data_IF_941398119903
#
_entry.id   IF_941398119903
#
_cell.length_a   1.000
_cell.length_b   1.000
_cell.length_c   1.000
_cell.angle_alpha   90.00
_cell.angle_beta   90.00
_cell.angle_gamma   90.00
#
_symmetry.space_group_name_H-M   'P 1'
#
loop_
_entity.id
_entity.type
_entity.pdbx_description
1 polymer ?
#
# COMPACT_ATOMS: atom_id res chain seq x y z
N UNK A 1 22.58 1.17 12.77
CA UNK A 1 22.70 0.28 11.53
C UNK A 1 23.54 -0.97 12.04
N UNK A 2 23.06 -2.20 11.81
CA UNK A 2 22.55 -3.88 12.21
C UNK A 2 21.55 -4.00 11.80
N UNK A 3 22.17 -5.39 10.65
CA UNK A 3 21.65 -6.83 10.43
C UNK A 3 22.29 -7.40 9.07
N UNK A 4 21.55 -5.78 8.46
CA UNK A 4 22.34 -5.76 6.93
C UNK A 4 22.47 -4.16 6.42
N UNK A 5 23.13 -3.92 5.55
CA UNK A 5 23.25 -2.49 4.37
C UNK A 5 21.82 -2.76 4.02
N UNK A 6 21.18 -3.77 3.31
CA UNK A 6 19.80 -3.37 2.98
C UNK A 6 18.70 -3.00 4.31
N UNK A 7 18.84 -3.55 4.90
CA UNK A 7 17.64 -2.90 6.14
C UNK A 7 18.15 -1.79 6.62
N UNK A 8 19.08 -1.89 7.06
CA UNK A 8 19.72 -0.10 7.40
C UNK A 8 19.30 0.90 5.94
N UNK A 9 19.81 0.74 5.46
CA UNK A 9 18.96 1.30 3.87
C UNK A 9 17.69 1.84 3.81
N UNK A 10 16.95 0.45 4.26
CA UNK A 10 15.21 0.56 4.21
C UNK A 10 15.05 1.82 5.48
N UNK A 11 15.69 1.73 6.82
CA UNK A 11 15.10 2.33 7.36
C UNK A 11 15.47 3.34 7.83
N UNK A 12 16.67 4.02 7.29
CA UNK A 12 17.15 5.60 6.37
C UNK A 12 15.86 6.20 5.21
N UNK A 13 15.69 5.47 4.68
CA UNK A 13 14.23 5.84 3.37
C UNK A 13 13.33 6.17 4.46
N UNK A 14 13.31 5.35 4.86
CA UNK A 14 11.33 4.99 5.70
C UNK A 14 11.44 6.48 6.90
N UNK A 15 12.82 6.77 7.33
CA UNK A 15 12.67 8.21 8.28
C UNK A 15 12.82 9.63 7.30
N UNK A 16 13.75 9.57 6.13
CA UNK A 16 13.23 10.53 4.90
C UNK A 16 11.92 10.58 4.35
N UNK A 17 11.31 9.63 4.16
CA UNK A 17 9.85 9.36 3.59
C UNK A 17 8.55 10.22 4.95
N UNK A 18 9.06 10.15 5.89
CA UNK A 18 8.29 10.54 7.15
C UNK A 18 8.37 12.17 6.53
N UNK A 19 9.40 13.39 6.49
CA UNK A 19 9.28 14.24 6.63
C UNK A 19 8.86 14.38 5.32
N UNK A 20 8.83 14.15 3.77
CA UNK A 20 8.49 14.10 2.78
C UNK A 20 6.56 13.85 2.44
N UNK A 21 6.37 13.15 3.41
CA UNK A 21 5.11 12.94 3.77
C UNK A 21 4.19 14.16 4.87
N UNK A 22 5.17 14.65 5.78
CA UNK A 22 4.87 15.37 6.83
C UNK A 22 4.72 16.86 5.83
N UNK A 23 5.11 17.23 5.42
CA UNK A 23 5.70 18.33 4.26
C UNK A 23 4.41 18.53 3.51
N UNK A 24 3.83 17.56 3.10
CA UNK A 24 2.55 17.06 2.15
C UNK A 24 1.30 17.47 3.11
N UNK A 25 1.48 17.32 4.35
CA UNK A 25 0.44 17.67 5.32
C UNK A 25 -0.02 16.30 5.89
N UNK A 26 0.15 15.40 5.81
CA UNK A 26 -0.44 13.88 6.20
C UNK A 26 0.36 13.72 7.18
N UNK A 27 -0.11 12.88 8.00
CA UNK A 27 0.59 12.27 8.98
C UNK A 27 1.43 10.99 8.61
N UNK A 28 2.59 10.34 9.45
CA UNK A 28 3.40 9.16 8.79
C UNK A 28 4.05 9.27 9.75
N UNK A 29 4.02 7.58 10.22
CA UNK A 29 4.68 6.75 10.88
C UNK A 29 5.38 5.51 10.77
N UNK A 30 6.76 5.52 11.09
CA UNK A 30 7.47 4.72 10.55
C UNK A 30 7.70 3.18 11.86
N UNK A 31 6.97 2.35 11.24
CA UNK A 31 6.17 0.95 12.18
C UNK A 31 7.58 0.10 11.60
N UNK A 32 9.28 0.64 11.48
CA UNK A 32 9.93 -0.21 11.00
C UNK A 32 9.53 -2.19 10.55
N UNK A 33 9.67 -2.90 10.86
CA UNK A 33 8.88 -4.43 10.78
C UNK A 33 7.89 -4.54 11.27
N UNK A 34 7.36 -4.13 12.59
CA UNK A 34 6.21 -4.06 13.11
C UNK A 34 4.62 -4.27 12.32
N UNK A 35 4.69 -5.07 11.31
CA UNK A 35 3.56 -5.14 10.42
C UNK A 35 1.92 -5.39 11.76
N UNK A 36 1.99 -5.53 12.64
CA UNK A 36 0.80 -5.63 13.64
C UNK A 36 0.35 -4.38 13.72
N UNK A 37 1.54 -3.04 13.99
CA UNK A 37 1.10 -1.78 14.74
C UNK A 37 0.92 -0.95 13.13
N UNK A 38 1.49 -1.43 12.18
CA UNK A 38 1.06 -0.35 11.06
C UNK A 38 -0.81 -0.49 10.51
N UNK A 39 -0.89 -2.47 10.87
CA UNK A 39 -2.15 -2.28 10.76
C UNK A 39 -3.17 -2.19 11.07
N UNK A 40 -2.73 -1.59 12.66
CA UNK A 40 -3.96 -1.30 13.67
C UNK A 40 -3.84 0.38 13.79
N UNK A 41 -2.54 0.95 12.97
CA UNK A 41 -3.12 2.40 13.56
C UNK A 41 -2.77 3.18 12.24
N UNK A 42 -2.62 2.38 11.14
CA UNK A 42 -2.57 3.02 9.66
C UNK A 42 -3.59 2.97 8.45
N UNK A 43 -3.75 3.96 7.97
CA UNK A 43 -4.81 3.53 6.84
C UNK A 43 -4.03 3.04 5.01
N UNK A 44 -2.80 3.46 5.49
CA UNK A 44 -2.33 3.33 4.37
C UNK A 44 -0.82 3.15 4.84
N UNK A 45 -0.34 1.79 4.26
CA UNK A 45 1.15 1.27 4.35
C UNK A 45 2.17 1.52 2.81
N UNK A 46 3.23 1.88 3.03
CA UNK A 46 4.07 2.27 2.06
C UNK A 46 5.15 0.97 2.20
N UNK A 47 4.82 -0.28 1.70
CA UNK A 47 6.34 -0.90 1.71
C UNK A 47 7.43 -0.40 1.44
N UNK A 48 8.81 -0.85 1.66
CA UNK A 48 9.97 -0.57 1.24
C UNK A 48 10.27 -1.35 -0.21
N UNK A 49 9.69 -2.13 -0.67
CA UNK A 49 9.78 -2.66 -1.67
C UNK A 49 8.57 -3.21 -2.29
N UNK A 50 8.63 -4.06 -3.79
CA UNK A 50 7.18 -4.79 -4.17
C UNK A 50 7.54 -6.12 -3.46
N UNK A 51 8.12 -6.94 -3.21
CA UNK A 51 8.79 -7.65 -2.85
C UNK A 51 8.10 -7.78 -1.38
N UNK A 52 8.53 -6.84 -0.54
CA UNK A 52 7.84 -6.74 1.50
C UNK A 52 6.40 -6.03 0.85
N UNK A 53 5.84 -5.64 -0.36
CA UNK A 53 4.62 -5.42 -0.20
C UNK A 53 3.76 -6.33 -0.42
N UNK A 54 4.59 -7.27 -1.96
CA UNK A 54 3.50 -8.76 -2.05
C UNK A 54 3.31 -9.87 -1.05
N UNK A 55 4.70 -9.61 -0.04
CA UNK A 55 4.27 -10.31 1.34
C UNK A 55 3.08 -9.97 2.08
N UNK A 56 3.33 -8.76 2.46
CA UNK A 56 2.60 -7.99 3.34
C UNK A 56 0.93 -8.60 2.77
N UNK A 57 0.57 -7.64 1.80
CA UNK A 57 -0.48 -8.17 1.04
C UNK A 57 -0.84 -9.53 1.11
N UNK A 58 -0.05 -11.01 0.32
CA UNK A 58 -0.25 -12.08 0.15
C UNK A 58 -0.62 -12.73 1.83
N UNK A 59 0.03 -12.16 2.98
CA UNK A 59 -0.31 -12.60 4.16
C UNK A 59 -1.46 -11.80 4.91
N UNK A 60 -1.54 -10.97 4.59
CA UNK A 60 -3.01 -10.50 5.52
C UNK A 60 -4.26 -10.83 4.73
N UNK A 61 -4.18 -11.30 3.09
CA UNK A 61 -5.29 -11.63 2.82
C UNK A 61 -5.49 -13.06 2.25
N UNK A 62 -4.43 -13.82 2.34
CA UNK A 62 -4.61 -15.36 1.71
C UNK A 62 -4.55 -15.85 2.78
N UNK A 63 -3.46 -15.67 3.84
CA UNK A 63 -3.50 -16.17 5.32
C UNK A 63 -4.13 -15.58 6.68
N UNK A 64 -4.59 -14.06 6.51
CA UNK A 64 -4.80 -13.55 7.55
C UNK A 64 -6.64 -13.28 7.03
N UNK A 65 -7.00 -12.39 7.69
CA UNK A 65 -8.68 -12.38 7.41
C UNK A 65 -8.88 -11.46 6.18
N UNK A 66 -8.02 -10.84 5.78
CA UNK A 66 -8.07 -9.35 4.92
C UNK A 66 -8.72 -9.61 3.69
N UNK A 67 -9.46 -8.72 3.51
CA UNK A 67 -9.90 -8.62 2.34
C UNK A 67 -9.43 -7.59 0.95
N UNK A 68 -9.71 -8.48 -0.35
CA UNK A 68 -8.41 -7.79 -0.86
C UNK A 68 -10.20 -7.11 -2.02
N UNK A 69 -9.27 -5.87 -2.13
CA UNK A 69 -10.19 -5.10 -2.81
C UNK A 69 -10.18 -5.07 -4.22
N UNK A 70 -8.73 -5.36 -5.02
CA UNK A 70 -7.81 -5.28 -6.12
C UNK A 70 -6.83 -4.34 -6.21
N UNK A 71 -6.19 -3.60 -6.89
CA UNK A 71 -4.54 -2.66 -6.75
C UNK A 71 -5.37 -1.47 -7.82
N UNK A 72 -5.61 -0.50 -7.69
CA UNK A 72 -5.11 0.54 -8.46
C UNK A 72 -3.92 0.98 -8.81
N UNK A 73 -4.20 0.82 -10.06
CA UNK A 73 -3.01 1.03 -10.93
C UNK A 73 -3.06 2.86 -11.92
N UNK A 74 -1.81 3.41 -11.63
CA UNK A 74 -1.64 4.76 -12.31
C UNK A 74 -3.00 5.39 -12.81
N UNK A 75 -2.47 6.83 -12.32
CA UNK A 75 -3.50 8.31 -12.81
C UNK A 75 -3.08 8.37 -13.83
N UNK A 76 -1.65 8.95 -14.19
CA UNK A 76 -1.38 9.55 -15.24
C UNK A 76 -1.56 9.24 -16.43
N UNK A 77 -2.55 8.40 -16.72
CA UNK A 77 -2.98 8.08 -17.98
C UNK A 77 -4.69 8.71 -17.94
N UNK A 78 -4.93 9.37 -16.79
CA UNK A 78 -6.05 10.19 -16.98
C UNK A 78 -7.80 9.21 -16.97
N UNK A 79 -7.32 8.22 -16.75
CA UNK A 79 -8.15 6.96 -16.24
C UNK A 79 -7.77 5.76 -15.23
N UNK A 80 -8.84 5.62 -14.28
CA UNK A 80 -8.74 4.45 -13.32
C UNK A 80 -8.58 3.18 -13.88
N UNK A 81 -7.56 2.57 -13.71
CA UNK A 81 -6.95 1.00 -14.26
C UNK A 81 -7.27 0.09 -12.72
N UNK A 82 -7.86 -0.60 -12.65
CA UNK A 82 -7.55 -1.64 -11.22
C UNK A 82 -7.15 -3.09 -11.49
N UNK A 83 -6.14 -3.83 -11.55
CA UNK A 83 -5.60 -4.73 -11.57
C UNK A 83 -5.69 -5.78 -10.47
N UNK A 84 -5.97 -6.93 -10.49
CA UNK A 84 -6.41 -8.29 -9.64
C UNK A 84 -6.13 -9.22 -9.65
N UNK A 85 -5.44 -9.78 -9.10
CA UNK A 85 -4.89 -11.24 -9.09
C UNK A 85 -5.78 -12.45 -9.58
N UNK A 86 -5.41 -13.33 -10.28
CA UNK A 86 -6.03 -14.44 -10.65
C UNK A 86 -6.61 -15.69 -9.91
N UNK A 87 -5.49 -15.26 -8.27
CA UNK A 87 -6.25 -15.92 -7.59
C UNK A 87 -7.44 -15.35 -6.37
N UNK A 88 -7.87 -14.48 -6.84
CA UNK A 88 -8.72 -14.06 -5.87
C UNK A 88 -10.38 -14.86 -6.71
N UNK A 89 -11.04 -15.22 -5.75
CA UNK A 89 -12.80 -15.70 -5.70
C UNK A 89 -13.35 -14.78 -6.54
N UNK A 90 -13.40 -13.38 -6.22
CA UNK A 90 -14.53 -12.45 -7.07
C UNK A 90 -13.63 -11.23 -7.07
N UNK A 91 -14.47 -10.61 -8.36
CA UNK A 91 -13.84 -9.16 -8.83
C UNK A 91 -15.07 -8.25 -8.31
N UNK A 92 -15.97 -7.89 -7.55
CA UNK A 92 -16.45 -7.07 -7.12
C UNK A 92 -16.27 -6.31 -6.50
N UNK A 93 -14.83 -6.54 -5.41
CA UNK A 93 -14.31 -5.63 -4.74
C UNK A 93 -13.62 -4.63 -5.52
N UNK A 94 -12.57 -5.41 -6.87
CA UNK A 94 -11.96 -4.56 -7.38
C UNK A 94 -13.01 -3.68 -8.49
N UNK A 95 -14.25 -3.89 -8.79
CA UNK A 95 -15.18 -2.79 -9.76
C UNK A 95 -15.54 -1.71 -8.53
N UNK A 96 -15.83 -2.21 -7.39
CA UNK A 96 -16.16 -1.04 -6.70
C UNK A 96 -15.18 -0.09 -6.10
N UNK A 97 -13.95 -0.76 -5.99
CA UNK A 97 -12.82 0.49 -6.12
C UNK A 97 -12.75 1.21 -7.28
N UNK A 98 -12.86 0.37 -8.33
CA UNK A 98 -13.00 1.58 -9.67
C UNK A 98 -14.09 2.31 -9.97
N UNK A 99 -15.38 2.08 -9.46
CA UNK A 99 -16.06 2.54 -9.13
C UNK A 99 -16.09 3.39 -8.59
N UNK A 100 -15.17 3.75 -7.17
CA UNK A 100 -14.91 4.97 -6.21
C UNK A 100 -14.12 6.08 -6.54
N UNK A 101 -13.34 5.18 -7.08
CA UNK A 101 -11.89 6.36 -7.89
C UNK A 101 -11.89 6.93 -9.28
N UNK A 102 -13.42 6.75 -9.59
CA UNK A 102 -13.55 7.41 -11.31
C UNK A 102 -14.32 8.55 -10.73
N UNK A 103 -15.06 8.60 -9.36
CA UNK A 103 -15.78 9.71 -8.78
C UNK A 103 -14.75 10.77 -8.42
N UNK A 104 -13.85 10.40 -8.23
CA UNK A 104 -12.70 11.32 -7.50
C UNK A 104 -12.00 11.80 -8.84
N UNK A 105 -11.73 11.19 -9.41
CA UNK A 105 -10.41 11.21 -10.75
C UNK A 105 -11.35 11.71 -11.93
N UNK A 106 -12.20 11.42 -12.19
CA UNK A 106 -12.79 11.99 -13.40
C UNK A 106 -14.39 13.08 -13.26
N UNK A 107 -14.39 13.59 -12.22
CA UNK A 107 -14.58 14.65 -11.88
C UNK A 107 -13.98 16.11 -12.10
N UNK A 108 -13.71 15.77 -12.98
CA UNK A 108 -12.74 17.53 -13.48
C UNK A 108 -13.52 17.95 -14.77
#
# INVERSE_FOLDING_TARGET
>A
MGRSPRVDESLREGDLLIGAVADMGYQAVHHEILIEDAVRDSNLIIAPDGISGNLIFRTLTFLGEGVAWGAAVHYDLGKVFVDTSRAGGSYSGAVKLAAALSTIIGGS
#
